data_IF_033697593042
#
_entry.id   IF_033697593042
#
_cell.length_a   1.000
_cell.length_b   1.000
_cell.length_c   1.000
_cell.angle_alpha   90.00
_cell.angle_beta   90.00
_cell.angle_gamma   90.00
#
_symmetry.space_group_name_H-M   'P 1'
#
loop_
_entity.id
_entity.type
_entity.pdbx_description
1 polymer ?
#
# COMPACT_ATOMS: atom_id res chain seq x y z
N UNK A 1 -16.31 -8.43 -8.77
CA UNK A 1 -15.18 -8.00 -8.23
C UNK A 1 -14.42 -9.68 -8.48
N UNK A 2 -14.61 -10.55 -8.35
CA UNK A 2 -13.50 -11.86 -8.41
C UNK A 2 -13.20 -11.89 -9.95
N UNK A 3 -14.10 -11.95 -11.04
CA UNK A 3 -13.81 -11.98 -11.92
C UNK A 3 -12.78 -11.17 -12.61
N UNK A 4 -13.23 -10.11 -12.25
CA UNK A 4 -11.93 -9.14 -12.66
C UNK A 4 -10.35 -9.18 -11.45
N UNK A 5 -10.60 -9.03 -10.63
CA UNK A 5 -9.87 -9.83 -9.92
C UNK A 5 -8.91 -10.80 -10.71
N UNK A 6 -9.50 -11.91 -10.70
CA UNK A 6 -8.89 -13.52 -11.49
C UNK A 6 -8.20 -12.84 -12.70
N UNK A 7 -9.40 -12.25 -13.47
CA UNK A 7 -8.35 -11.76 -15.18
C UNK A 7 -6.93 -11.20 -14.85
N UNK A 8 -6.92 -9.81 -13.69
CA UNK A 8 -6.00 -9.26 -13.67
C UNK A 8 -4.71 -9.81 -12.63
N UNK A 9 -4.70 -10.96 -11.80
CA UNK A 9 -3.89 -11.93 -11.32
C UNK A 9 -3.42 -12.62 -12.51
N UNK A 10 -4.44 -13.45 -13.69
CA UNK A 10 -3.43 -14.41 -14.46
C UNK A 10 -2.59 -13.19 -15.51
N UNK A 11 -3.39 -12.38 -15.69
CA UNK A 11 -2.57 -11.27 -17.10
C UNK A 11 -0.68 -10.58 -16.35
N UNK A 12 -0.88 -10.53 -14.41
CA UNK A 12 -0.02 -10.22 -13.98
C UNK A 12 1.25 -11.66 -14.51
N UNK A 13 0.64 -12.58 -13.51
CA UNK A 13 1.32 -13.67 -13.76
C UNK A 13 2.34 -13.65 -15.58
N UNK A 14 1.04 -13.70 -16.57
CA UNK A 14 1.87 -13.81 -17.77
C UNK A 14 2.79 -12.91 -18.10
N UNK A 15 2.60 -11.65 -17.72
CA UNK A 15 3.41 -10.61 -17.83
C UNK A 15 4.92 -10.96 -17.22
N UNK A 16 4.38 -10.82 -16.00
CA UNK A 16 6.14 -11.45 -14.88
C UNK A 16 6.68 -12.69 -15.52
N UNK A 17 5.83 -13.48 -16.09
CA UNK A 17 6.99 -15.11 -17.19
C UNK A 17 7.47 -14.65 -17.93
N UNK A 18 7.04 -13.93 -18.84
CA UNK A 18 7.69 -13.37 -20.03
C UNK A 18 8.52 -12.76 -19.93
N UNK A 19 9.08 -11.79 -18.85
CA UNK A 19 10.19 -11.40 -18.02
C UNK A 19 11.11 -12.11 -17.48
N UNK A 20 11.01 -13.25 -17.28
CA UNK A 20 11.47 -14.21 -16.29
C UNK A 20 11.75 -13.71 -15.21
N UNK A 21 10.32 -13.07 -14.54
CA UNK A 21 10.96 -13.26 -13.28
C UNK A 21 10.44 -14.40 -12.73
N UNK A 22 10.93 -14.88 -11.56
CA UNK A 22 10.93 -15.79 -10.38
C UNK A 22 9.55 -15.27 -9.29
N UNK A 23 8.94 -16.62 -9.62
CA UNK A 23 7.51 -16.73 -8.90
C UNK A 23 8.10 -16.59 -7.55
N UNK A 24 7.19 -15.88 -6.09
CA UNK A 24 7.62 -15.65 -5.07
C UNK A 24 6.89 -17.49 -4.48
N UNK A 25 7.19 -17.70 -3.26
CA UNK A 25 6.75 -18.92 -2.60
C UNK A 25 5.36 -19.08 -2.24
N UNK A 26 4.84 -17.52 -2.04
CA UNK A 26 3.47 -17.32 -1.69
C UNK A 26 3.11 -15.80 -2.07
N UNK A 27 1.49 -15.66 -2.36
CA UNK A 27 0.52 -15.00 -3.05
C UNK A 27 -0.77 -14.94 -2.06
N UNK A 28 -0.33 -14.33 -1.09
CA UNK A 28 -1.64 -14.24 0.25
C UNK A 28 -2.39 -12.86 -0.53
N UNK A 29 -3.64 -13.25 -0.30
CA UNK A 29 -4.63 -12.45 -0.67
C UNK A 29 -5.45 -11.65 0.43
N UNK A 30 -5.93 -10.54 0.18
CA UNK A 30 -6.75 -9.86 1.21
C UNK A 30 -7.57 -10.16 1.64
N UNK A 31 -8.46 -10.80 0.38
CA UNK A 31 -10.17 -11.47 0.67
C UNK A 31 -10.03 -12.84 1.40
N UNK A 32 -8.80 -13.60 1.37
CA UNK A 32 -8.57 -14.54 2.51
C UNK A 32 -8.14 -14.41 3.73
N UNK A 33 -7.57 -13.13 3.94
CA UNK A 33 -7.13 -12.66 5.10
C UNK A 33 -8.21 -11.88 6.28
N UNK A 34 -9.30 -11.71 6.02
CA UNK A 34 -10.37 -11.10 6.55
C UNK A 34 -10.38 -11.13 8.10
N UNK A 35 -10.02 -12.54 8.52
CA UNK A 35 -10.14 -12.90 10.16
C UNK A 35 -9.08 -12.08 10.40
N UNK A 36 -8.10 -12.33 10.29
CA UNK A 36 -6.54 -11.67 10.45
C UNK A 36 -6.42 -10.33 10.65
N UNK A 37 -7.05 -9.61 9.16
CA UNK A 37 -7.44 -8.11 9.27
C UNK A 37 -8.47 -7.59 10.87
N UNK A 38 -9.30 -8.26 10.92
CA UNK A 38 -10.37 -7.78 11.90
C UNK A 38 -9.77 -8.34 12.90
N UNK A 39 -8.93 -9.02 13.01
CA UNK A 39 -8.27 -9.27 14.80
C UNK A 39 -7.62 -8.32 14.48
N UNK A 40 -6.70 -7.91 14.14
CA UNK A 40 -5.53 -6.40 13.69
C UNK A 40 -6.36 -5.84 13.87
N UNK A 41 -6.78 -4.87 14.03
CA UNK A 41 -8.32 -3.99 14.05
C UNK A 41 -8.69 -3.76 15.41
N UNK A 42 -9.11 -4.78 15.80
CA UNK A 42 -9.82 -5.12 17.53
C UNK A 42 -7.99 -4.88 18.39
N UNK A 43 -7.47 -5.52 17.72
CA UNK A 43 -6.27 -5.56 19.28
C UNK A 43 -5.67 -3.67 19.11
N UNK A 44 -5.71 -2.98 17.44
CA UNK A 44 -5.72 -1.71 17.48
C UNK A 44 -6.21 -0.87 18.79
N UNK A 45 -8.29 -1.46 18.53
CA UNK A 45 -8.50 -0.68 19.56
C UNK A 45 -8.87 -0.86 20.76
N UNK A 46 -8.91 -2.09 21.41
CA UNK A 46 -8.45 -2.35 22.72
C UNK A 46 -6.99 -1.96 23.16
N UNK A 47 -6.16 -1.47 22.71
CA UNK A 47 -4.57 -0.64 22.84
C UNK A 47 -5.01 0.73 22.73
N UNK A 48 -5.94 1.22 22.09
CA UNK A 48 -6.22 2.81 21.98
C UNK A 48 -5.92 3.19 20.72
N UNK A 49 -5.17 2.20 19.63
CA UNK A 49 -4.54 3.04 18.94
C UNK A 49 -5.51 3.17 17.72
N UNK A 50 -6.78 2.91 17.69
CA UNK A 50 -7.77 2.85 16.78
C UNK A 50 -9.59 3.25 17.69
N UNK A 51 -10.13 3.71 16.58
CA UNK A 51 -11.42 4.07 16.80
C UNK A 51 -12.61 4.03 16.17
N UNK A 52 -13.70 3.36 16.62
CA UNK A 52 -14.99 3.22 15.41
C UNK A 52 -15.72 4.72 15.27
N UNK A 53 -16.15 5.21 13.78
CA UNK A 53 -16.81 6.76 13.80
C UNK A 53 -17.86 5.99 12.67
N UNK A 54 -19.16 6.27 12.89
CA UNK A 54 -20.13 6.06 12.10
C UNK A 54 -20.16 4.71 10.95
N UNK A 55 -19.90 3.64 11.48
CA UNK A 55 -19.21 2.36 10.49
C UNK A 55 -18.06 1.99 10.02
N UNK A 56 -17.14 3.38 10.05
CA UNK A 56 -15.93 2.88 9.42
C UNK A 56 -14.73 2.90 10.95
N UNK A 57 -14.09 2.57 10.90
CA UNK A 57 -12.55 2.30 12.07
C UNK A 57 -11.45 3.14 11.45
N UNK A 58 -10.83 3.93 12.09
CA UNK A 58 -9.49 4.74 12.11
C UNK A 58 -8.55 4.54 12.91
N UNK A 59 -7.26 4.77 12.53
CA UNK A 59 -6.37 4.50 13.65
C UNK A 59 -5.89 5.83 13.88
N UNK A 60 -5.47 5.75 14.85
CA UNK A 60 -4.97 7.70 15.61
C UNK A 60 -4.45 7.83 15.64
N UNK A 61 -3.43 8.01 14.48
CA UNK A 61 -2.33 8.24 14.09
C UNK A 61 -1.21 9.19 15.51
N UNK A 62 -2.06 10.45 15.92
CA UNK A 62 -1.51 10.97 17.30
C UNK A 62 -1.04 9.85 18.70
N UNK A 63 -1.37 8.66 18.65
CA UNK A 63 -1.13 7.75 19.72
C UNK A 63 -0.15 7.12 19.34
N UNK A 64 0.40 7.04 18.43
CA UNK A 64 1.56 6.36 17.98
C UNK A 64 3.29 7.51 17.76
N UNK A 65 3.60 7.58 19.07
CA UNK A 65 4.87 8.72 18.97
C UNK A 65 5.66 8.86 18.25
N UNK A 66 6.40 7.53 17.29
CA UNK A 66 6.93 7.19 16.56
C UNK A 66 6.25 7.24 14.69
N UNK A 67 5.27 7.67 15.02
CA UNK A 67 4.40 8.10 13.05
C UNK A 67 5.80 9.03 12.85
N UNK A 68 6.00 8.67 11.44
CA UNK A 68 7.13 9.45 10.78
C UNK A 68 8.54 8.65 10.24
N UNK A 69 8.68 8.07 11.17
CA UNK A 69 10.05 7.52 11.85
C UNK A 69 10.89 6.50 10.13
N UNK A 70 9.81 6.32 9.85
CA UNK A 70 10.71 5.35 7.98
C UNK A 70 10.70 6.52 7.29
N UNK A 71 9.80 7.54 7.01
CA UNK A 71 9.66 8.77 5.81
C UNK A 71 10.71 9.78 6.59
N UNK A 72 10.71 10.73 7.99
CA UNK A 72 11.12 11.42 8.60
C UNK A 72 10.23 12.49 8.18
N UNK A 73 9.20 12.07 8.07
CA UNK A 73 7.99 13.06 8.28
C UNK A 73 7.30 13.29 9.39
N UNK A 74 7.52 14.89 10.18
CA UNK A 74 6.50 15.16 11.48
C UNK A 74 5.26 15.41 10.98
N UNK A 75 4.63 14.92 11.75
CA UNK A 75 3.23 15.50 11.92
C UNK A 75 2.67 17.03 11.68
N UNK A 76 3.43 17.65 12.45
CA UNK A 76 3.41 19.25 12.64
C UNK A 76 3.62 19.44 11.05
N UNK A 77 4.61 18.67 10.40
CA UNK A 77 5.53 19.24 9.15
C UNK A 77 3.90 19.09 7.90
N UNK A 78 3.23 17.90 8.14
CA UNK A 78 2.02 17.52 7.37
C UNK A 78 1.08 18.57 7.49
N UNK A 79 0.63 18.23 8.53
CA UNK A 79 -0.44 19.83 9.03
C UNK A 79 0.03 20.61 8.47
N UNK A 80 0.51 21.75 8.56
CA UNK A 80 0.98 22.99 7.50
C UNK A 80 0.74 22.71 6.09
N UNK A 81 0.95 21.53 5.21
CA UNK A 81 0.92 21.41 4.28
C UNK A 81 -0.32 20.96 3.80
N UNK A 82 -0.87 20.41 4.65
CA UNK A 82 -2.27 19.29 4.65
C UNK A 82 -3.63 20.63 4.66
N UNK A 83 -3.12 21.72 5.09
CA UNK A 83 -4.25 22.70 5.44
C UNK A 83 -4.71 23.47 4.59
N UNK A 84 -4.02 23.29 3.75
CA UNK A 84 -4.39 23.83 1.85
C UNK A 84 -4.58 23.09 0.82
N UNK A 85 -5.05 21.90 1.29
CA UNK A 85 -5.87 20.67 0.70
C UNK A 85 -6.84 20.61 0.94
N UNK A 86 -7.39 20.26 2.15
CA UNK A 86 -8.35 19.65 2.81
C UNK A 86 -9.70 20.50 2.97
N UNK A 87 -10.70 19.64 2.24
CA UNK A 87 -11.81 20.47 2.59
C UNK A 87 -12.28 19.71 3.55
N UNK A 88 -12.38 20.89 4.63
CA UNK A 88 -13.00 20.70 5.80
C UNK A 88 -14.34 20.17 5.90
N UNK A 89 -15.26 20.83 4.81
CA UNK A 89 -16.44 20.35 4.78
C UNK A 89 -17.15 18.40 4.30
N UNK A 90 -15.81 18.28 3.67
CA UNK A 90 -15.42 16.76 3.49
C UNK A 90 -16.13 15.97 4.53
N UNK A 91 -17.52 15.21 4.35
CA UNK A 91 -18.29 14.69 5.06
C UNK A 91 -17.41 13.46 5.66
N UNK A 92 -15.95 12.38 4.83
CA UNK A 92 -15.10 12.01 5.12
C UNK A 92 -14.16 12.56 6.03
N UNK A 93 -13.92 13.56 6.09
CA UNK A 93 -13.34 14.11 6.65
C UNK A 93 -13.96 14.59 8.33
N UNK A 94 -15.03 14.52 8.21
CA UNK A 94 -15.69 15.04 9.49
C UNK A 94 -15.53 13.98 10.75
N UNK A 95 -15.61 12.63 9.61
CA UNK A 95 -15.83 11.02 10.80
C UNK A 95 -14.19 11.24 11.35
N UNK A 96 -13.38 12.05 11.44
CA UNK A 96 -11.85 11.68 11.94
C UNK A 96 -11.59 12.62 12.84
N UNK A 97 -10.67 12.10 13.79
CA UNK A 97 -10.83 12.81 15.36
C UNK A 97 -8.95 13.78 14.42
N UNK A 98 -8.52 13.31 13.49
CA UNK A 98 -7.39 13.91 13.53
C UNK A 98 -7.17 13.96 12.01
N UNK A 99 -6.84 15.05 11.08
CA UNK A 99 -6.61 14.60 9.60
C UNK A 99 -6.09 13.92 8.77
N UNK A 100 -4.96 13.28 9.27
CA UNK A 100 -4.21 12.48 9.16
C UNK A 100 -4.36 11.11 9.59
N UNK A 101 -5.63 10.33 10.70
CA UNK A 101 -6.41 9.60 10.71
C UNK A 101 -6.64 8.90 9.63
N UNK A 102 -6.01 7.65 9.47
CA UNK A 102 -6.78 6.63 8.29
C UNK A 102 -7.18 5.32 8.49
N UNK A 103 -7.59 5.11 7.57
CA UNK A 103 -8.71 3.86 7.72
C UNK A 103 -8.46 2.81 7.89
N UNK A 104 -8.84 1.72 8.93
CA UNK A 104 -8.50 0.51 9.21
C UNK A 104 -9.97 -0.37 8.60
N UNK A 105 -10.56 0.58 8.76
CA UNK A 105 -11.98 -0.14 7.98
C UNK A 105 -12.46 0.83 7.50
N UNK A 106 -13.76 0.46 6.41
CA UNK A 106 -14.76 1.51 5.79
C UNK A 106 -15.87 1.00 5.33
N UNK A 107 -16.81 1.09 5.95
CA UNK A 107 -18.44 1.10 5.90
C UNK A 107 -18.84 0.84 4.55
N UNK A 108 -18.99 -0.94 4.12
CA UNK A 108 -19.30 -0.09 2.68
C UNK A 108 -20.94 0.14 1.90
N UNK A 109 -20.57 1.30 0.52
CA UNK A 109 -21.98 1.74 0.18
C UNK A 109 -22.98 0.65 -0.50
N UNK A 110 -24.13 0.99 -1.19
CA UNK A 110 -24.82 0.02 -1.31
C UNK A 110 -24.33 -0.19 -2.52
N UNK A 111 -24.45 -1.83 -3.17
CA UNK A 111 -23.86 -2.67 -3.99
C UNK A 111 -22.32 -2.49 -3.67
N UNK A 112 -21.81 -2.80 -3.26
CA UNK A 112 -20.33 -2.81 -2.88
C UNK A 112 -19.94 -4.65 -2.66
N UNK A 113 -19.30 -4.69 -2.73
CA UNK A 113 -18.21 -5.94 -2.42
C UNK A 113 -17.75 -5.39 -1.08
N UNK A 114 -18.43 -6.40 0.14
CA UNK A 114 -18.80 -6.26 1.84
C UNK A 114 -18.30 -7.29 2.51
N UNK A 115 -17.69 -7.43 3.72
CA UNK A 115 -17.78 -8.65 4.72
C UNK A 115 -18.09 -8.09 5.98
N UNK A 116 -19.16 -9.11 6.88
CA UNK A 116 -19.64 -8.52 7.74
C UNK A 116 -18.19 -8.45 9.38
N UNK A 117 -18.89 -7.82 9.69
CA UNK A 117 -17.20 -7.61 10.92
C UNK A 117 -18.29 -6.93 12.12
N UNK A 118 -17.50 -6.72 13.75
CA UNK A 118 -18.16 -6.04 14.19
C UNK A 118 -18.70 -4.44 14.57
N UNK A 119 -17.95 -3.98 13.53
CA UNK A 119 -18.09 -2.46 12.81
C UNK A 119 -19.45 -2.44 12.01
N UNK A 120 -20.22 -3.65 11.63
CA UNK A 120 -20.82 -3.58 10.09
C UNK A 120 -20.56 -4.14 8.70
N UNK A 121 -21.31 -4.35 7.91
CA UNK A 121 -20.72 -4.62 6.64
C UNK A 121 -19.43 -3.42 6.59
N UNK A 122 -18.67 -3.52 5.54
CA UNK A 122 -17.84 -3.15 5.06
C UNK A 122 -16.37 -3.85 5.01
N UNK A 123 -15.42 -3.08 4.72
CA UNK A 123 -14.31 -3.58 3.76
C UNK A 123 -13.13 -3.38 4.20
N UNK A 124 -11.43 -3.95 4.99
CA UNK A 124 -10.15 -3.08 4.71
C UNK A 124 -9.94 -1.56 4.38
N UNK A 125 -9.07 -0.90 5.11
CA UNK A 125 -8.24 -0.11 4.85
C UNK A 125 -7.36 -0.90 4.03
N UNK A 126 -6.45 0.34 2.90
CA UNK A 126 -5.62 -0.13 2.12
C UNK A 126 -4.06 -0.74 2.88
N UNK A 127 -3.78 0.22 3.92
CA UNK A 127 -2.50 -0.56 4.60
C UNK A 127 -2.88 -1.57 6.00
N UNK A 128 -3.86 -2.08 6.12
CA UNK A 128 -4.10 -3.14 7.06
C UNK A 128 -4.22 -4.09 6.43
N UNK A 129 -4.11 -4.58 4.85
CA UNK A 129 -3.87 -5.89 4.95
C UNK A 129 -2.75 -6.06 4.74
N UNK A 130 -1.55 -5.45 4.21
CA UNK A 130 -0.40 -5.93 4.24
C UNK A 130 -0.01 -6.18 5.55
N UNK A 131 -0.44 -5.49 6.60
CA UNK A 131 0.16 -5.69 8.34
C UNK A 131 -0.30 -6.89 8.58
N UNK A 132 -1.48 -7.30 8.57
CA UNK A 132 -2.08 -8.55 8.97
C UNK A 132 -1.75 -9.76 7.90
N UNK A 133 -1.77 -10.02 6.50
CA UNK A 133 -1.14 -10.47 5.84
C UNK A 133 0.40 -11.20 6.00
N UNK A 134 1.49 -10.13 6.53
CA UNK A 134 2.40 -10.33 6.92
C UNK A 134 2.58 -10.75 8.60
N UNK A 135 1.71 -10.37 9.75
CA UNK A 135 2.16 -10.94 10.53
C UNK A 135 1.37 -12.28 10.47
N UNK A 136 0.06 -13.05 9.54
CA UNK A 136 -0.53 -14.17 9.78
C UNK A 136 0.58 -15.72 9.21
N UNK A 137 1.80 -14.98 8.04
CA UNK A 137 2.23 -15.63 7.19
C UNK A 137 3.76 -15.94 7.87
N UNK A 138 4.33 -14.80 8.08
CA UNK A 138 5.88 -14.59 8.72
C UNK A 138 6.27 -14.29 10.28
N UNK A 139 5.07 -13.44 10.58
CA UNK A 139 5.10 -13.63 12.16
C UNK A 139 5.11 -11.81 12.49
N UNK A 140 5.29 -11.50 14.01
CA UNK A 140 5.41 -10.20 13.83
C UNK A 140 6.54 -9.10 13.78
N UNK A 141 7.79 -9.81 13.17
CA UNK A 141 8.62 -9.42 12.90
C UNK A 141 9.39 -9.58 11.84
N UNK A 142 9.83 -9.20 10.58
CA UNK A 142 10.04 -9.79 9.24
C UNK A 142 11.57 -9.14 9.04
N UNK A 143 12.86 -9.82 8.39
CA UNK A 143 13.79 -9.71 7.92
C UNK A 143 14.11 -8.13 7.15
N UNK A 144 13.37 -8.50 5.97
CA UNK A 144 13.34 -7.34 4.32
C UNK A 144 11.61 -7.18 4.60
N UNK A 145 11.71 -5.76 4.19
CA UNK A 145 10.14 -5.32 3.69
C UNK A 145 10.86 -4.34 2.17
N UNK A 146 9.78 -4.94 1.20
CA UNK A 146 10.23 -3.98 -0.26
C UNK A 146 8.98 -3.11 -0.53
N UNK A 147 9.68 -2.28 -1.64
CA UNK A 147 8.35 -1.52 -2.67
C UNK A 147 9.10 -0.51 -3.49
N UNK A 148 7.93 0.12 -3.64
CA UNK A 148 8.48 1.55 -4.34
C UNK A 148 8.68 2.57 -3.38
N UNK A 149 9.57 3.42 -3.88
CA UNK A 149 9.76 5.05 -3.22
C UNK A 149 8.30 5.56 -2.90
N UNK A 150 7.14 5.43 -3.51
CA UNK A 150 5.74 5.82 -3.23
C UNK A 150 5.19 5.56 -2.10
N UNK A 151 5.34 4.11 -1.97
CA UNK A 151 5.36 3.40 -1.08
C UNK A 151 5.50 3.91 0.34
N UNK A 152 6.46 4.29 0.76
CA UNK A 152 7.34 4.81 2.31
C UNK A 152 6.48 5.82 2.54
N UNK A 153 5.67 6.59 1.84
CA UNK A 153 4.17 7.36 2.98
C UNK A 153 3.58 7.34 1.84
N UNK A 154 2.01 7.06 2.51
CA UNK A 154 1.69 6.91 3.70
C UNK A 154 2.06 5.04 3.84
N UNK A 155 2.01 4.31 3.12
CA UNK A 155 1.60 2.59 2.91
C UNK A 155 2.61 2.38 4.18
N UNK A 156 4.05 2.18 4.01
CA UNK A 156 5.17 1.44 4.72
C UNK A 156 4.88 1.88 5.94
N UNK A 157 4.74 3.65 6.02
CA UNK A 157 4.54 4.28 7.44
C UNK A 157 3.65 3.60 8.28
N UNK A 158 2.18 3.95 7.78
CA UNK A 158 1.02 3.46 8.22
C UNK A 158 0.87 1.37 9.05
N UNK A 159 1.47 0.81 7.77
CA UNK A 159 1.91 -0.76 8.25
C UNK A 159 2.81 -0.49 9.38
N UNK A 160 4.14 0.22 9.98
CA UNK A 160 4.69 0.14 10.48
C UNK A 160 3.64 0.43 11.77
N UNK A 161 3.15 1.55 12.00
CA UNK A 161 2.24 2.00 12.79
C UNK A 161 1.25 1.06 13.53
N UNK A 162 0.60 0.39 12.24
CA UNK A 162 -0.52 -1.24 12.94
C UNK A 162 0.47 -1.79 13.66
N UNK A 163 1.65 -2.36 13.07
CA UNK A 163 1.98 -3.67 13.57
C UNK A 163 2.57 -3.03 14.93
N UNK A 164 3.35 -2.57 15.03
CA UNK A 164 4.47 -1.80 16.24
C UNK A 164 3.60 -1.93 17.30
N UNK A 165 2.09 -1.12 17.32
CA UNK A 165 1.65 -0.62 17.89
C UNK A 165 0.75 -2.02 18.57
N UNK A 166 0.47 -2.90 17.78
CA UNK A 166 0.22 -3.79 18.31
C UNK A 166 1.15 -5.17 19.24
N UNK A 167 2.27 -5.58 18.53
CA UNK A 167 3.09 -6.13 19.37
C UNK A 167 4.57 -5.89 19.80
N UNK A 168 4.36 -4.39 19.92
CA UNK A 168 5.96 -3.64 20.26
C UNK A 168 7.30 -4.00 20.51
N UNK A 169 6.96 -4.47 18.84
CA UNK A 169 8.30 -5.09 18.59
C UNK A 169 8.18 -4.51 16.98
N UNK A 170 9.65 -4.27 16.28
CA UNK A 170 9.84 -3.64 14.76
C UNK A 170 9.13 -4.79 13.82
N UNK A 171 8.61 -3.59 12.48
CA UNK A 171 7.78 -4.96 11.94
C UNK A 171 9.03 -5.56 11.06
N UNK A 172 9.55 -4.62 10.80
CA UNK A 172 11.33 -5.11 10.01
C UNK A 172 12.24 -4.75 9.98
N UNK A 173 13.06 -5.68 10.06
CA UNK A 173 14.70 -4.83 10.39
C UNK A 173 15.40 -4.46 8.95
N UNK A 174 15.23 -4.19 8.12
CA UNK A 174 15.71 -3.64 7.02
C UNK A 174 14.27 -3.55 5.91
N UNK A 175 14.22 -1.62 5.63
CA UNK A 175 13.36 -1.51 4.14
C UNK A 175 14.32 -1.10 2.91
N UNK A 176 13.46 -1.46 1.69
CA UNK A 176 14.15 -1.23 0.56
C UNK A 176 13.30 -1.24 -0.54
N UNK A 177 13.70 0.28 -0.62
CA UNK A 177 12.78 0.88 -1.62
C UNK A 177 13.23 1.08 -3.08
N UNK A 178 12.56 0.91 -4.39
CA UNK A 178 13.24 0.74 -5.68
C UNK A 178 12.76 2.47 -6.24
N UNK A 179 13.72 3.09 -6.80
CA UNK A 179 13.35 4.26 -7.51
C UNK A 179 12.17 4.18 -8.58
N UNK A 180 11.96 5.42 -8.59
CA UNK A 180 10.40 5.46 -9.77
C UNK A 180 11.10 4.93 -10.88
N UNK A 181 9.73 5.09 -12.29
CA UNK A 181 10.33 4.95 -13.49
C UNK A 181 9.49 6.24 -14.09
N UNK A 182 10.47 6.62 -14.99
CA UNK A 182 10.10 7.81 -16.30
C UNK A 182 10.02 7.49 -17.54
N UNK A 183 8.96 8.51 -17.69
CA UNK A 183 9.07 8.87 -19.49
C UNK A 183 9.27 10.09 -19.44
N UNK A 184 10.29 10.02 -20.92
CA UNK A 184 11.16 11.53 -20.97
C UNK A 184 11.21 12.14 -19.76
N UNK A 185 11.38 12.36 -18.63
CA UNK A 185 12.03 13.19 -17.94
C UNK A 185 11.30 13.30 -16.73
N UNK A 186 9.34 12.78 -16.75
CA UNK A 186 8.04 13.12 -16.40
C UNK A 186 7.70 11.70 -15.28
N UNK A 187 7.43 11.80 -14.36
CA UNK A 187 6.66 11.04 -13.93
C UNK A 187 5.99 9.95 -14.66
N UNK A 188 5.70 8.83 -14.93
CA UNK A 188 5.10 7.94 -15.37
C UNK A 188 3.77 8.12 -14.40
N UNK A 189 2.17 8.48 -15.21
CA UNK A 189 1.26 8.68 -14.85
C UNK A 189 0.05 8.27 -15.95
N UNK A 190 -0.94 7.47 -15.11
CA UNK A 190 -2.39 7.29 -15.80
C UNK A 190 -2.74 8.57 -16.22
N UNK A 191 -2.90 9.47 -15.86
CA UNK A 191 -3.56 11.31 -15.71
C UNK A 191 -2.70 11.88 -16.67
N UNK A 192 -1.38 11.72 -16.73
CA UNK A 192 -0.66 12.20 -18.10
C UNK A 192 -0.59 11.42 -18.88
N UNK A 193 -1.40 10.42 -19.28
CA UNK A 193 -1.36 8.88 -20.38
C UNK A 193 0.12 8.65 -20.60
N UNK A 194 0.81 9.14 -19.85
CA UNK A 194 2.20 8.75 -20.77
C UNK A 194 2.35 7.70 -19.61
N UNK A 195 1.99 6.74 -19.87
CA UNK A 195 2.24 5.04 -19.40
C UNK A 195 2.37 4.04 -20.28
N UNK A 196 3.04 3.22 -20.96
CA UNK A 196 3.30 1.49 -21.39
C UNK A 196 3.29 0.79 -20.10
N UNK A 197 2.62 -0.03 -20.59
CA UNK A 197 2.32 -1.58 -19.87
C UNK A 197 3.02 -2.49 -20.60
N UNK A 198 3.97 -3.62 -19.56
CA UNK A 198 4.66 -4.16 -19.99
C UNK A 198 4.16 -5.20 -21.34
N UNK A 199 3.21 -5.35 -21.48
CA UNK A 199 2.14 -6.19 -22.59
C UNK A 199 2.50 -5.23 -23.55
N UNK A 200 2.09 -4.02 -23.57
CA UNK A 200 1.97 -3.02 -24.94
C UNK A 200 3.71 -3.34 -25.09
N UNK A 201 4.56 -2.83 -24.68
CA UNK A 201 6.28 -3.02 -24.62
C UNK A 201 6.29 -4.21 -25.74
N UNK A 202 6.28 -5.26 -24.65
CA UNK A 202 6.43 -6.87 -25.55
C UNK A 202 5.61 -7.16 -26.95
N UNK A 203 4.32 -6.68 -27.03
CA UNK A 203 3.46 -6.79 -28.27
C UNK A 203 4.11 -5.85 -29.07
N UNK A 204 4.64 -4.52 -29.19
CA UNK A 204 5.39 -4.14 -30.16
C UNK A 204 7.07 -4.72 -30.89
N UNK A 205 6.92 -5.82 -30.22
CA UNK A 205 8.66 -6.42 -30.79
C UNK A 205 9.83 -6.37 -29.66
N UNK A 206 9.25 -6.05 -28.47
CA UNK A 206 10.58 -5.48 -27.67
C UNK A 206 11.06 -6.36 -27.06
N UNK A 207 12.27 -7.15 -27.24
CA UNK A 207 12.58 -8.13 -26.62
C UNK A 207 12.47 -8.49 -24.96
N UNK A 208 11.79 -9.45 -24.39
CA UNK A 208 11.50 -9.18 -22.48
C UNK A 208 13.22 -8.96 -21.64
N UNK A 209 14.24 -9.86 -22.51
CA UNK A 209 15.76 -9.98 -21.85
C UNK A 209 15.83 -8.26 -22.06
N UNK A 210 16.01 -7.60 -23.12
CA UNK A 210 16.50 -6.40 -23.36
C UNK A 210 15.37 -5.41 -22.24
N UNK A 211 14.41 -5.71 -22.07
CA UNK A 211 13.24 -4.80 -21.03
C UNK A 211 13.92 -4.81 -19.60
N UNK A 212 14.29 -6.15 -19.17
CA UNK A 212 14.62 -6.75 -17.86
C UNK A 212 16.08 -6.02 -18.02
N UNK A 213 17.04 -5.76 -18.71
CA UNK A 213 18.63 -5.82 -18.73
C UNK A 213 18.27 -4.35 -18.30
N UNK A 214 17.76 -3.27 -19.35
CA UNK A 214 17.41 -2.17 -18.85
C UNK A 214 17.19 -1.25 -17.79
N UNK A 215 16.37 -2.24 -17.04
CA UNK A 215 15.98 -2.16 -15.81
C UNK A 215 16.84 -2.26 -14.90
N UNK A 216 17.73 -3.41 -14.85
CA UNK A 216 19.01 -3.68 -13.90
C UNK A 216 19.89 -2.99 -14.39
N UNK A 217 20.50 -1.85 -15.43
CA UNK A 217 21.69 -1.25 -15.63
C UNK A 217 21.34 -0.01 -15.03
N UNK A 218 20.36 0.77 -14.23
CA UNK A 218 20.02 1.41 -13.07
C UNK A 218 20.26 0.90 -11.93
N UNK A 219 20.86 1.40 -10.79
CA UNK A 219 20.97 1.15 -9.47
C UNK A 219 19.54 1.13 -8.87
N UNK A 220 19.36 0.01 -7.93
CA UNK A 220 17.85 -0.26 -8.05
C UNK A 220 16.96 1.30 -7.16
N UNK A 221 17.77 1.54 -6.53
CA UNK A 221 17.45 2.89 -5.31
C UNK A 221 17.42 4.20 -6.69
N UNK A 222 18.03 4.15 -7.69
CA UNK A 222 17.91 5.72 -8.64
C UNK A 222 16.52 5.39 -9.71
N UNK A 223 16.21 6.43 -9.92
CA UNK A 223 14.86 6.55 -10.66
C UNK A 223 15.40 6.10 -11.79
N UNK A 224 14.60 5.53 -13.15
CA UNK A 224 15.27 5.22 -14.44
C UNK A 224 14.12 5.58 -15.29
N UNK A 225 14.65 6.37 -16.67
CA UNK A 225 14.09 7.01 -17.32
C UNK A 225 14.22 6.42 -18.64
N UNK A 226 12.74 5.76 -19.25
CA UNK A 226 12.13 5.30 -20.17
C UNK A 226 11.70 6.31 -21.46
N UNK A 227 12.93 5.99 -22.41
CA UNK A 227 12.52 6.54 -23.70
C UNK A 227 12.89 5.65 -24.87
N UNK A 228 12.62 6.27 -26.21
CA UNK A 228 12.38 5.31 -27.15
C UNK A 228 14.56 5.18 -27.65
N UNK A 229 15.21 5.90 -26.97
CA UNK A 229 16.19 6.08 -26.95
C UNK A 229 16.90 4.59 -26.60
N UNK A 230 16.87 4.33 -25.25
CA UNK A 230 16.52 3.76 -24.11
C UNK A 230 16.93 2.39 -23.70
#
# INVERSE_FOLDING_TARGET
MEVVAEKYIQAYFEDMSRLGIKEADEYPRATHTMNGIQRLIHDLEHKGFAYPSHGDVYYAVQNFAEYGKLSGRKLEDMQAGASERVNVEDAEYQKKRYPFDFALWKSAKPGEPAWESPWGKGRPGWHIECSAMVRDRLGDTIDIHAGGADLIFPHHENEIAQSEAVTGKPLANYWLHNGMVKVDGEKMSKSLGNFITIRQLLDRGVDPMAVRLFVMMAQYRKPIDFTDDA
#
